data_IF_215116362650
#
_entry.id   IF_215116362650
#
_cell.length_a   1.000
_cell.length_b   1.000
_cell.length_c   1.000
_cell.angle_alpha   90.00
_cell.angle_beta   90.00
_cell.angle_gamma   90.00
#
_symmetry.space_group_name_H-M   'P 1'
#
loop_
_entity.id
_entity.type
_entity.pdbx_description
1 polymer ?
#
# COMPACT_ATOMS: atom_id res chain seq x y z
N UNK A 1 -5.26 -6.31 -11.81
CA UNK A 1 -4.07 -6.72 -12.72
C UNK A 1 -4.24 -7.02 -14.11
N UNK A 2 -4.80 -8.36 -13.97
CA UNK A 2 -5.47 -9.31 -15.30
C UNK A 2 -5.97 -8.47 -16.42
N UNK A 3 -6.80 -7.23 -15.86
CA UNK A 3 -7.93 -6.71 -16.33
C UNK A 3 -6.88 -5.76 -17.62
N UNK A 4 -5.96 -5.13 -17.02
CA UNK A 4 -5.45 -3.88 -18.09
C UNK A 4 -4.86 -5.14 -18.86
N UNK A 5 -3.66 -6.42 -18.90
CA UNK A 5 -3.50 -7.17 -19.78
C UNK A 5 -4.23 -7.07 -20.50
N UNK A 6 -5.43 -8.08 -20.62
CA UNK A 6 -6.39 -8.54 -21.63
C UNK A 6 -7.18 -7.81 -22.25
N UNK A 7 -7.10 -6.01 -21.96
CA UNK A 7 -6.94 -5.11 -22.47
C UNK A 7 -6.21 -4.99 -23.73
N UNK A 8 -4.94 -4.62 -23.18
CA UNK A 8 -4.02 -4.50 -24.05
C UNK A 8 -3.60 -5.60 -25.32
N UNK A 9 -3.64 -6.74 -25.00
CA UNK A 9 -3.97 -7.35 -26.01
C UNK A 9 -4.71 -7.59 -26.53
N UNK A 10 -6.21 -7.64 -26.43
CA UNK A 10 -7.53 -7.32 -27.01
C UNK A 10 -7.34 -6.18 -28.13
N UNK A 11 -6.54 -5.21 -27.63
CA UNK A 11 -6.25 -3.40 -28.09
C UNK A 11 -5.06 -4.00 -29.63
N UNK A 12 -4.37 -5.06 -29.12
CA UNK A 12 -3.18 -5.79 -30.08
C UNK A 12 -4.10 -6.47 -31.70
N UNK A 13 -4.77 -7.52 -30.45
CA UNK A 13 -6.01 -8.38 -31.69
C UNK A 13 -6.27 -7.38 -32.97
N UNK A 14 -7.14 -5.98 -32.35
CA UNK A 14 -7.74 -5.39 -33.20
C UNK A 14 -6.78 -4.27 -34.02
N UNK A 15 -5.84 -4.24 -33.80
CA UNK A 15 -4.91 -3.76 -34.46
C UNK A 15 -4.14 -4.48 -35.73
N UNK A 16 -3.99 -5.32 -34.95
CA UNK A 16 -3.62 -6.55 -36.23
C UNK A 16 -4.73 -7.47 -36.90
N UNK A 17 -5.62 -6.87 -36.83
CA UNK A 17 -6.88 -7.59 -37.57
C UNK A 17 -7.05 -9.12 -36.95
N UNK A 18 -6.36 -9.93 -36.51
CA UNK A 18 -6.59 -10.66 -35.86
C UNK A 18 -8.11 -11.86 -35.50
N UNK A 19 -8.59 -12.71 -35.82
CA UNK A 19 -10.03 -12.64 -35.15
C UNK A 19 -10.87 -12.00 -35.37
N UNK A 20 -12.39 -11.87 -34.23
CA UNK A 20 -13.59 -11.71 -34.43
C UNK A 20 -12.96 -10.16 -33.63
N UNK A 21 -13.44 -8.90 -35.05
CA UNK A 21 -13.42 -7.85 -34.89
C UNK A 21 -14.86 -7.13 -33.71
N UNK A 22 -15.74 -7.90 -33.97
CA UNK A 22 -16.51 -7.81 -32.79
C UNK A 22 -16.59 -8.12 -31.47
N UNK A 23 -16.07 -9.74 -31.13
CA UNK A 23 -15.72 -9.96 -30.01
C UNK A 23 -14.38 -9.05 -29.45
N UNK A 24 -13.46 -8.81 -30.01
CA UNK A 24 -12.16 -8.11 -29.50
C UNK A 24 -12.68 -6.68 -29.19
N UNK A 25 -13.82 -6.15 -29.36
CA UNK A 25 -14.40 -4.98 -29.33
C UNK A 25 -15.09 -4.77 -28.05
N UNK A 26 -16.35 -5.81 -28.31
CA UNK A 26 -17.17 -6.38 -26.70
C UNK A 26 -16.24 -6.01 -25.83
N UNK A 27 -14.96 -7.35 -25.57
CA UNK A 27 -13.91 -7.73 -24.54
C UNK A 27 -13.19 -6.60 -23.93
N UNK A 28 -13.13 -5.77 -24.82
CA UNK A 28 -12.19 -4.41 -24.93
C UNK A 28 -13.12 -3.58 -23.69
N UNK A 29 -14.13 -3.35 -24.10
CA UNK A 29 -15.02 -2.70 -23.33
C UNK A 29 -15.32 -2.93 -22.12
N UNK A 30 -15.75 -4.24 -22.31
CA UNK A 30 -15.88 -4.85 -21.12
C UNK A 30 -14.86 -4.99 -19.99
N UNK A 31 -14.00 -4.99 -20.34
CA UNK A 31 -12.16 -5.07 -19.53
C UNK A 31 -11.88 -4.11 -19.10
N UNK A 32 -11.85 -2.94 -20.04
CA UNK A 32 -12.06 -1.11 -19.26
C UNK A 32 -13.28 -1.20 -18.23
N UNK A 33 -14.78 -1.74 -18.90
CA UNK A 33 -15.60 -1.40 -16.77
C UNK A 33 -14.90 -1.90 -16.22
N UNK A 34 -14.68 -3.38 -16.07
CA UNK A 34 -14.20 -3.85 -15.30
C UNK A 34 -12.96 -3.18 -14.44
N UNK A 35 -12.49 -2.87 -14.94
CA UNK A 35 -11.01 -1.67 -15.00
C UNK A 35 -11.54 -0.69 -13.89
N UNK A 36 -12.45 0.26 -14.71
CA UNK A 36 -13.31 1.25 -13.99
C UNK A 36 -14.07 1.13 -12.52
N UNK A 37 -14.68 -0.51 -12.90
CA UNK A 37 -14.94 -1.29 -11.32
C UNK A 37 -13.98 -1.15 -10.01
N UNK A 38 -13.09 -2.00 -10.09
CA UNK A 38 -11.94 -1.87 -9.81
C UNK A 38 -11.16 -1.10 -9.18
N UNK A 39 -10.83 0.03 -9.75
CA UNK A 39 -10.02 1.39 -9.76
C UNK A 39 -10.55 2.19 -9.50
N UNK A 40 -11.51 2.17 -9.97
CA UNK A 40 -12.15 3.74 -9.88
C UNK A 40 -11.79 4.82 -11.54
N UNK A 41 -12.32 5.72 -11.80
CA UNK A 41 -11.54 6.34 -13.02
C UNK A 41 -10.38 6.30 -13.23
N UNK A 42 -9.12 5.92 -12.55
CA UNK A 42 -7.74 5.22 -13.07
C UNK A 42 -7.91 4.46 -13.57
N UNK A 43 -8.81 3.22 -13.40
CA UNK A 43 -8.81 2.25 -14.38
C UNK A 43 -9.49 2.54 -15.63
N UNK A 44 -10.24 3.15 -16.11
CA UNK A 44 -11.07 3.69 -17.18
C UNK A 44 -9.59 4.80 -17.92
N UNK A 45 -9.14 5.63 -17.76
CA UNK A 45 -8.32 6.44 -18.17
C UNK A 45 -7.20 5.39 -18.51
N UNK A 46 -6.41 4.89 -17.82
CA UNK A 46 -5.34 4.01 -18.30
C UNK A 46 -5.35 3.25 -20.19
N UNK A 47 -6.44 2.39 -19.85
CA UNK A 47 -6.93 2.12 -21.25
C UNK A 47 -7.16 2.74 -22.48
N UNK A 48 -7.80 3.44 -22.10
CA UNK A 48 -8.21 5.05 -23.57
C UNK A 48 -7.15 5.31 -23.55
N UNK A 49 -6.65 5.88 -22.72
CA UNK A 49 -5.51 6.58 -23.25
C UNK A 49 -4.43 6.28 -23.34
N UNK A 50 -3.91 5.01 -23.30
CA UNK A 50 -2.87 3.71 -23.70
C UNK A 50 -3.19 3.57 -25.08
N UNK A 51 -4.47 3.07 -25.20
CA UNK A 51 -5.04 2.71 -26.71
C UNK A 51 -5.09 3.67 -27.28
N UNK A 52 -5.64 5.23 -27.32
CA UNK A 52 -5.17 6.31 -27.88
C UNK A 52 -4.25 6.52 -28.42
N UNK A 53 -3.28 6.78 -27.37
CA UNK A 53 -1.57 7.38 -27.81
C UNK A 53 -1.11 6.27 -28.17
N UNK A 54 -1.42 4.95 -28.50
CA UNK A 54 -0.93 3.50 -29.06
C UNK A 54 -0.97 3.86 -30.60
N UNK A 55 -2.39 3.99 -30.66
CA UNK A 55 -2.97 3.89 -32.60
C UNK A 55 -2.87 5.17 -32.85
N UNK A 56 -2.46 6.29 -32.14
CA UNK A 56 -2.11 7.78 -32.87
C UNK A 56 -0.38 7.45 -33.23
N UNK A 57 0.43 7.16 -32.46
CA UNK A 57 1.67 6.59 -33.20
C UNK A 57 1.78 5.96 -33.64
N UNK A 58 1.25 5.01 -34.03
CA UNK A 58 0.87 3.57 -35.14
C UNK A 58 0.12 4.73 -36.31
N UNK A 59 -0.46 5.78 -36.53
CA UNK A 59 -0.96 6.09 -37.46
C UNK A 59 -2.12 5.52 -37.87
N UNK A 60 -3.00 5.05 -37.19
CA UNK A 60 -4.27 4.45 -37.10
C UNK A 60 -5.17 4.90 -36.57
N UNK A 61 -6.02 6.27 -36.93
CA UNK A 61 -6.74 6.93 -35.54
C UNK A 61 -7.89 6.32 -36.05
N UNK A 62 -8.16 5.84 -37.51
CA UNK A 62 -9.54 5.28 -37.90
C UNK A 62 -9.67 3.77 -36.36
N UNK A 63 -9.34 3.37 -35.76
CA UNK A 63 -9.15 2.47 -35.02
C UNK A 63 -9.18 3.10 -33.70
N UNK A 64 -9.28 4.04 -33.20
CA UNK A 64 -9.70 4.92 -32.34
C UNK A 64 -11.18 4.99 -32.14
N UNK A 65 -11.35 5.37 -32.98
CA UNK A 65 -12.81 5.20 -33.13
C UNK A 65 -14.04 4.35 -33.41
N UNK A 66 -13.53 2.76 -33.45
CA UNK A 66 -13.79 1.78 -32.92
C UNK A 66 -13.34 1.16 -31.75
N UNK A 67 -12.52 1.45 -31.36
CA UNK A 67 -11.83 1.09 -29.85
C UNK A 67 -12.93 2.24 -28.55
N UNK A 68 -12.45 3.54 -28.87
CA UNK A 68 -12.79 4.60 -27.83
C UNK A 68 -14.30 4.97 -28.42
N UNK A 69 -14.82 4.06 -29.66
CA UNK A 69 -16.16 4.67 -30.04
C UNK A 69 -17.63 4.77 -29.38
N UNK A 70 -18.86 5.26 -29.86
CA UNK A 70 -20.10 5.17 -29.04
C UNK A 70 -20.26 3.45 -28.19
N UNK A 71 -19.65 2.64 -29.42
CA UNK A 71 -20.39 0.94 -29.09
C UNK A 71 -19.43 0.91 -27.15
N UNK A 72 -17.84 1.24 -27.57
CA UNK A 72 -17.41 1.00 -26.04
C UNK A 72 -18.17 1.67 -25.21
N UNK A 73 -18.01 3.67 -25.01
CA UNK A 73 -19.05 3.72 -24.18
C UNK A 73 -20.21 3.23 -24.09
N UNK A 74 -21.60 2.86 -24.78
CA UNK A 74 -22.59 2.12 -24.36
C UNK A 74 -22.21 0.97 -23.75
N UNK A 75 -21.70 0.25 -24.20
CA UNK A 75 -21.25 -1.05 -22.88
C UNK A 75 -20.48 -0.58 -21.42
N UNK A 76 -19.82 0.64 -21.80
CA UNK A 76 -19.58 0.47 -19.84
C UNK A 76 -20.82 1.38 -19.44
N UNK A 77 -21.13 2.30 -20.32
CA UNK A 77 -22.88 2.57 -19.20
C UNK A 77 -23.66 1.81 -19.03
N UNK A 78 -23.96 0.59 -20.48
CA UNK A 78 -25.01 -0.28 -20.03
C UNK A 78 -24.85 -1.04 -18.54
N UNK A 79 -23.56 -1.46 -18.12
CA UNK A 79 -22.89 -2.60 -17.16
C UNK A 79 -23.19 -1.91 -15.86
N UNK A 80 -22.33 0.20 -16.16
CA UNK A 80 -22.49 0.81 -15.31
C UNK A 80 -23.99 1.08 -14.29
N UNK A 81 -24.83 1.00 -15.48
CA UNK A 81 -26.62 1.53 -14.77
C UNK A 81 -26.79 0.09 -14.14
N UNK A 82 -26.54 -0.98 -15.24
CA UNK A 82 -26.70 -2.44 -14.47
C UNK A 82 -26.48 -2.63 -12.74
N UNK A 83 -25.09 -2.11 -12.49
CA UNK A 83 -24.16 -2.45 -11.60
C UNK A 83 -25.37 -1.06 -10.78
N UNK A 84 -25.62 -0.08 -10.71
CA UNK A 84 -26.24 0.89 -10.27
C UNK A 84 -27.88 0.32 -9.48
N UNK A 85 -28.36 -0.15 -10.66
CA UNK A 85 -29.71 -0.39 -10.29
C UNK A 85 -29.60 -1.77 -9.53
N UNK A 86 -28.94 -3.18 -9.21
CA UNK A 86 -28.58 -3.61 -7.92
C UNK A 86 -28.17 -3.30 -6.84
N UNK A 87 -27.23 -2.04 -7.09
CA UNK A 87 -27.28 -1.45 -5.88
C UNK A 87 -28.15 -1.17 -5.40
N UNK A 88 -29.04 -0.02 -6.15
CA UNK A 88 -30.75 0.30 -5.52
C UNK A 88 -31.31 -0.82 -5.55
N UNK A 89 -31.42 -1.22 -5.76
CA UNK A 89 -32.45 -2.80 -5.71
C UNK A 89 -31.81 -3.54 -4.48
N UNK A 90 -30.72 -3.17 -3.75
CA UNK A 90 -30.37 -3.77 -2.47
C UNK A 90 -30.31 -3.15 -1.07
N UNK A 91 -29.90 -1.92 -1.83
CA UNK A 91 -29.20 -1.24 -0.92
C UNK A 91 -29.72 0.12 -0.26
N UNK A 92 -31.16 0.22 -1.25
CA UNK A 92 -32.39 1.61 -1.35
C UNK A 92 -31.19 2.63 -2.03
N UNK A 93 -31.81 3.85 -1.77
CA UNK A 93 -31.77 5.23 -2.35
C UNK A 93 -30.54 5.77 -1.49
N UNK A 94 -30.09 5.39 -0.18
CA UNK A 94 -29.46 6.18 0.87
C UNK A 94 -28.14 5.66 0.33
N UNK A 95 -28.00 4.19 0.02
CA UNK A 95 -26.65 3.13 -0.04
C UNK A 95 -26.51 3.77 -1.03
N UNK A 96 -27.33 4.23 -2.04
CA UNK A 96 -26.69 4.77 -3.79
C UNK A 96 -25.91 5.97 -3.80
N UNK A 97 -26.76 6.81 -2.83
CA UNK A 97 -26.21 8.30 -2.77
C UNK A 97 -25.34 8.54 -1.74
N UNK A 98 -24.93 7.64 -0.59
CA UNK A 98 -23.25 7.58 -0.11
C UNK A 98 -22.24 6.93 -1.15
N UNK A 99 -22.34 5.96 -1.83
CA UNK A 99 -21.69 5.37 -2.63
C UNK A 99 -21.25 6.61 -3.92
N UNK A 100 -22.30 6.68 -4.40
CA UNK A 100 -22.05 8.13 -5.47
C UNK A 100 -21.57 9.56 -5.08
N UNK A 101 -21.86 9.60 -3.64
CA UNK A 101 -21.42 10.98 -3.18
C UNK A 101 -20.16 10.97 -2.34
N UNK A 102 -20.42 10.62 -1.18
CA UNK A 102 -19.71 10.38 0.00
C UNK A 102 -18.23 9.98 -0.46
N UNK A 103 -18.16 8.41 -0.69
CA UNK A 103 -17.64 7.73 -1.22
C UNK A 103 -16.42 8.82 -2.26
N UNK A 104 -16.93 9.25 -3.42
CA UNK A 104 -16.33 9.44 -4.54
C UNK A 104 -15.90 10.91 -4.10
N UNK A 105 -16.74 11.77 -3.57
CA UNK A 105 -16.10 13.27 -2.96
C UNK A 105 -15.79 13.57 -1.92
N UNK A 106 -15.53 12.26 -1.18
CA UNK A 106 -14.57 12.43 -0.10
C UNK A 106 -13.20 11.64 -0.28
N UNK A 107 -13.39 11.28 -1.45
CA UNK A 107 -11.84 10.26 -1.84
C UNK A 107 -11.53 11.66 -2.61
N UNK A 108 -12.27 12.13 -3.13
CA UNK A 108 -11.61 13.06 -4.02
C UNK A 108 -10.89 14.08 -3.24
N UNK A 109 -11.56 14.87 -2.16
CA UNK A 109 -11.42 16.14 -1.02
C UNK A 109 -10.15 15.16 -0.35
N UNK A 110 -9.92 13.83 0.00
CA UNK A 110 -9.43 13.60 1.15
C UNK A 110 -7.78 13.57 0.00
N UNK A 111 -7.92 13.21 -1.48
CA UNK A 111 -6.70 13.28 -2.28
C UNK A 111 -5.98 14.47 -2.26
N UNK A 112 -6.01 15.35 -1.17
CA UNK A 112 -5.49 16.40 -1.00
C UNK A 112 -4.51 15.86 0.26
N UNK A 113 -4.45 15.06 0.98
CA UNK A 113 -3.34 14.62 1.95
C UNK A 113 -2.20 14.28 1.39
N UNK A 114 -2.06 13.72 0.19
CA UNK A 114 -1.22 13.03 -0.28
C UNK A 114 -0.32 13.62 -1.67
N UNK A 115 0.09 15.19 -1.89
CA UNK A 115 0.70 15.84 -2.43
C UNK A 115 1.64 15.05 -2.72
N UNK A 116 2.31 14.83 -3.48
CA UNK A 116 3.55 14.33 -3.47
C UNK A 116 4.19 14.78 -5.19
N UNK A 117 5.20 15.11 -5.39
CA UNK A 117 5.70 16.00 -6.56
C UNK A 117 5.59 15.32 -8.01
N UNK A 118 5.82 15.56 -9.04
CA UNK A 118 5.72 15.11 -9.86
C UNK A 118 6.43 13.57 -10.24
N UNK A 119 7.46 13.99 -9.87
CA UNK A 119 9.11 12.84 -10.15
C UNK A 119 8.65 11.56 -9.28
N UNK A 120 7.58 11.56 -8.18
CA UNK A 120 6.80 10.80 -7.51
C UNK A 120 7.31 9.10 -7.96
N UNK A 121 6.85 9.32 -8.87
CA UNK A 121 6.59 7.82 -10.11
C UNK A 121 7.92 6.90 -10.64
N UNK A 122 8.95 8.44 -10.54
CA UNK A 122 10.31 7.78 -11.23
C UNK A 122 11.04 7.24 -10.14
N UNK A 123 10.86 7.74 -8.56
CA UNK A 123 11.51 7.56 -6.96
C UNK A 123 11.05 5.98 -7.15
N UNK A 124 9.69 5.78 -6.84
CA UNK A 124 8.82 4.91 -6.50
C UNK A 124 9.05 3.48 -7.40
N UNK A 125 9.05 3.93 -8.45
CA UNK A 125 9.52 2.47 -9.69
C UNK A 125 10.63 1.96 -9.14
N UNK A 126 11.66 2.40 -8.27
CA UNK A 126 13.02 1.69 -7.91
C UNK A 126 12.35 0.73 -7.02
N UNK A 127 11.87 0.95 -5.95
CA UNK A 127 11.46 0.19 -4.98
C UNK A 127 10.51 -1.35 -5.01
N UNK A 128 9.66 -0.87 -6.01
CA UNK A 128 8.30 -1.01 -6.01
C UNK A 128 9.07 -2.40 -7.02
N UNK A 129 9.67 -2.27 -8.08
CA UNK A 129 9.76 -3.07 -9.07
C UNK A 129 10.90 -3.59 -8.46
N UNK A 130 11.78 -3.56 -7.46
CA UNK A 130 13.31 -4.31 -6.74
C UNK A 130 12.32 -5.85 -6.86
N UNK A 131 13.79 -6.86 -7.12
CA UNK A 131 14.88 -6.69 -6.76
C UNK A 131 15.31 -6.41 -8.88
N UNK A 132 14.42 -6.38 -9.42
CA UNK A 132 14.85 -6.11 -10.97
C UNK A 132 14.61 -4.60 -11.60
N UNK A 133 14.57 -4.08 -10.82
CA UNK A 133 14.22 -2.45 -11.05
C UNK A 133 15.36 -2.13 -11.79
N UNK A 134 16.73 -2.62 -11.60
CA UNK A 134 17.94 -1.75 -12.36
C UNK A 134 18.27 -2.87 -13.79
N UNK A 135 17.67 -4.14 -13.41
CA UNK A 135 17.98 -4.59 -14.86
C UNK A 135 16.80 -4.14 -15.89
N UNK A 136 15.85 -4.01 -15.36
CA UNK A 136 14.70 -3.45 -16.52
C UNK A 136 14.77 -2.33 -17.09
N UNK A 137 14.99 -1.18 -16.29
CA UNK A 137 15.56 -0.12 -16.98
C UNK A 137 16.84 0.30 -17.33
N UNK A 138 17.86 -0.95 -17.32
CA UNK A 138 18.82 -0.59 -18.13
C UNK A 138 18.66 -1.61 -19.56
N UNK A 139 18.19 -2.26 -19.66
CA UNK A 139 17.15 -3.17 -20.50
C UNK A 139 16.82 -2.46 -21.31
N UNK A 140 15.57 -1.40 -21.14
CA UNK A 140 14.58 -0.78 -21.69
C UNK A 140 15.50 0.23 -22.31
N UNK A 141 16.57 1.05 -21.05
CA UNK A 141 16.97 2.17 -21.69
C UNK A 141 18.12 1.73 -23.10
N UNK A 142 18.90 0.66 -22.75
CA UNK A 142 19.82 0.48 -23.68
C UNK A 142 19.19 -0.32 -24.87
N UNK A 143 17.91 -0.52 -25.37
CA UNK A 143 17.36 -0.59 -26.61
C UNK A 143 16.90 0.70 -27.16
N UNK A 144 16.22 1.41 -26.16
CA UNK A 144 15.99 3.18 -26.44
C UNK A 144 17.32 3.71 -27.18
N UNK A 145 18.43 4.11 -26.50
CA UNK A 145 19.84 4.40 -26.68
C UNK A 145 20.38 3.74 -27.99
N UNK A 146 20.30 2.39 -27.83
CA UNK A 146 20.49 1.77 -29.97
C UNK A 146 19.56 1.52 -30.77
N UNK A 147 18.63 2.09 -30.69
CA UNK A 147 17.23 2.16 -31.47
C UNK A 147 17.15 1.28 -32.15
N UNK A 148 16.54 0.06 -30.97
CA UNK A 148 16.48 -1.13 -31.30
C UNK A 148 15.06 -1.74 -32.32
N UNK A 149 14.97 -1.90 -33.43
CA UNK A 149 13.56 -2.64 -33.61
C UNK A 149 12.43 -2.74 -32.78
N UNK A 150 11.58 -2.36 -32.38
CA UNK A 150 10.61 -3.03 -32.03
C UNK A 150 9.38 -3.33 -32.35
N UNK A 151 9.11 -4.51 -31.66
CA UNK A 151 7.61 -5.17 -32.47
C UNK A 151 6.41 -4.29 -32.25
N UNK A 152 5.14 -5.07 -32.69
CA UNK A 152 4.02 -3.73 -32.24
C UNK A 152 3.90 -3.82 -31.02
N UNK A 153 4.22 -5.23 -30.21
CA UNK A 153 3.57 -5.60 -28.86
C UNK A 153 4.70 -4.66 -28.20
N UNK A 154 5.93 -4.60 -28.48
CA UNK A 154 6.48 -4.08 -27.07
C UNK A 154 6.66 -2.56 -27.31
N UNK A 155 6.01 -1.95 -29.06
CA UNK A 155 5.68 -0.47 -28.60
C UNK A 155 4.17 -0.40 -28.04
N UNK A 156 3.10 -0.60 -27.85
CA UNK A 156 1.94 -1.25 -26.82
C UNK A 156 2.39 -1.03 -25.80
N UNK A 157 3.53 -1.77 -25.26
CA UNK A 157 3.85 -1.82 -23.90
C UNK A 157 4.54 -0.95 -23.65
N UNK A 158 5.45 -0.39 -24.33
CA UNK A 158 6.05 0.97 -23.93
C UNK A 158 5.14 2.09 -23.64
N UNK A 159 4.65 1.92 -24.68
CA UNK A 159 2.90 3.23 -24.76
C UNK A 159 2.09 3.22 -23.33
N UNK A 160 1.68 1.77 -23.01
CA UNK A 160 1.38 2.09 -21.60
C UNK A 160 2.07 2.24 -20.58
N UNK A 161 3.12 1.68 -20.58
CA UNK A 161 4.18 2.56 -19.98
C UNK A 161 4.22 4.19 -19.22
N UNK A 162 4.79 4.65 -20.51
CA UNK A 162 5.23 5.77 -20.92
C UNK A 162 3.49 7.07 -20.42
N UNK A 163 2.46 6.32 -21.19
CA UNK A 163 0.84 6.98 -20.83
C UNK A 163 0.70 6.89 -19.17
N UNK A 164 0.81 6.19 -18.67
CA UNK A 164 0.29 5.73 -17.59
C UNK A 164 1.26 6.60 -16.37
N UNK A 165 2.65 6.54 -16.49
CA UNK A 165 3.15 7.31 -15.90
C UNK A 165 3.20 8.71 -16.01
N UNK A 166 3.10 9.19 -16.90
CA UNK A 166 2.80 10.79 -17.30
C UNK A 166 1.49 11.07 -16.61
N UNK A 167 0.10 10.27 -17.04
CA UNK A 167 -1.29 10.44 -17.08
C UNK A 167 -1.01 10.34 -14.92
N UNK A 168 -0.56 9.45 -14.44
CA UNK A 168 -0.48 9.60 -13.13
C UNK A 168 0.72 11.02 -12.49
N UNK A 169 1.39 11.03 -13.16
CA UNK A 169 2.22 12.44 -12.54
C UNK A 169 1.76 13.46 -12.56
N UNK A 170 0.22 13.77 -13.26
CA UNK A 170 -0.44 14.87 -13.43
C UNK A 170 -1.36 14.94 -12.39
N UNK A 171 -1.59 14.09 -11.63
CA UNK A 171 -2.60 14.01 -10.67
C UNK A 171 -1.50 14.27 -9.37
N UNK A 172 -2.31 15.19 -8.27
CA UNK A 172 -1.98 15.30 -7.14
C UNK A 172 -1.26 14.59 -6.07
N UNK A 173 -2.45 13.98 -5.62
CA UNK A 173 -2.32 12.74 -4.97
C UNK A 173 -1.66 11.26 -5.60
N UNK A 174 -0.54 11.18 -5.18
CA UNK A 174 0.14 9.97 -5.59
C UNK A 174 0.53 8.78 -4.18
N UNK A 175 0.23 7.63 -4.53
CA UNK A 175 0.40 6.16 -4.09
C UNK A 175 1.67 5.33 -5.02
N UNK A 176 2.37 4.70 -4.36
CA UNK A 176 3.32 3.54 -5.31
C UNK A 176 2.64 2.81 -5.59
N UNK A 177 1.56 2.71 -5.01
CA UNK A 177 0.61 0.84 -5.52
C UNK A 177 -0.21 1.80 -6.54
N UNK A 178 -0.20 2.57 -7.30
CA UNK A 178 -1.06 2.92 -8.92
C UNK A 178 -0.05 2.49 -9.65
N UNK A 179 1.39 2.78 -9.50
CA UNK A 179 2.45 1.92 -10.11
C UNK A 179 1.82 0.28 -11.01
N UNK A 180 1.08 -0.08 -10.04
CA UNK A 180 1.10 -1.74 -9.57
C UNK A 180 0.41 -2.68 -11.08
N UNK A 181 -0.29 -1.66 -11.89
CA UNK A 181 -0.74 -2.11 -12.94
C UNK A 181 0.00 -1.97 -14.30
N UNK A 182 0.97 -1.42 -14.37
CA UNK A 182 2.17 -0.71 -14.77
C UNK A 182 3.30 -2.07 -15.18
N UNK A 183 3.53 -2.94 -13.67
CA UNK A 183 4.59 -3.94 -13.68
C UNK A 183 4.73 -5.01 -14.74
N UNK A 184 3.84 -5.60 -14.81
CA UNK A 184 3.69 -6.74 -15.81
C UNK A 184 4.12 -6.34 -17.40
N UNK A 185 3.89 -4.62 -17.69
CA UNK A 185 4.32 -4.03 -19.22
C UNK A 185 5.84 -4.30 -19.05
N UNK A 186 6.45 -3.57 -17.97
CA UNK A 186 7.77 -3.40 -17.64
C UNK A 186 8.51 -4.72 -17.42
N UNK A 187 7.88 -5.73 -17.40
CA UNK A 187 8.39 -6.93 -16.71
C UNK A 187 8.55 -7.17 -18.43
N UNK A 188 7.51 -7.36 -18.89
CA UNK A 188 7.38 -8.41 -20.59
C UNK A 188 8.05 -7.66 -21.46
N UNK A 189 8.02 -5.96 -21.30
CA UNK A 189 8.96 -5.58 -22.39
C UNK A 189 10.44 -5.69 -22.35
N UNK A 190 11.27 -5.74 -20.89
CA UNK A 190 12.31 -5.69 -20.35
C UNK A 190 12.54 -7.33 -20.92
N UNK A 191 11.90 -8.55 -20.92
CA UNK A 191 12.11 -10.24 -21.21
C UNK A 191 12.25 -10.30 -22.53
N UNK A 192 11.33 -9.55 -23.47
CA UNK A 192 11.01 -9.53 -25.00
C UNK A 192 12.58 -8.78 -25.23
N UNK A 193 13.25 -7.91 -24.91
CA UNK A 193 14.27 -6.93 -25.77
C UNK A 193 15.26 -8.09 -25.18
N UNK A 194 14.97 -7.92 -24.02
CA UNK A 194 16.47 -8.96 -23.55
C UNK A 194 16.88 -10.21 -24.20
N UNK A 195 16.03 -10.66 -24.97
CA UNK A 195 15.91 -11.94 -25.56
C UNK A 195 16.55 -11.65 -27.31
N UNK A 196 17.06 -10.55 -27.44
CA UNK A 196 17.44 -9.91 -28.68
C UNK A 196 18.51 -9.17 -28.51
N UNK A 197 19.35 -8.86 -27.25
CA UNK A 197 20.33 -8.70 -26.78
C UNK A 197 21.61 -9.71 -26.15
N UNK A 198 22.92 -9.52 -26.64
CA UNK A 198 23.73 -10.10 -26.32
C UNK A 198 23.84 -9.69 -24.71
N UNK A 199 24.11 -11.15 -24.03
CA UNK A 199 24.47 -10.66 -22.45
C UNK A 199 25.37 -9.70 -22.43
N UNK A 200 25.69 -8.82 -21.64
CA UNK A 200 26.46 -7.77 -21.48
C UNK A 200 26.92 -8.01 -19.93
N UNK A 201 27.99 -7.94 -19.29
CA UNK A 201 28.96 -7.34 -17.63
C UNK A 201 27.77 -6.50 -16.96
N UNK A 202 27.23 -5.64 -17.80
CA UNK A 202 25.98 -4.59 -16.83
C UNK A 202 24.96 -5.15 -16.06
N UNK A 203 24.41 -6.10 -17.48
CA UNK A 203 23.17 -6.91 -16.67
C UNK A 203 23.69 -8.71 -15.91
N UNK A 204 24.96 -8.71 -15.68
CA UNK A 204 25.34 -9.40 -15.12
C UNK A 204 25.46 -8.77 -13.89
N UNK A 205 25.89 -7.69 -13.45
CA UNK A 205 26.39 -7.25 -12.53
C UNK A 205 24.49 -6.74 -11.60
N UNK A 206 23.61 -6.45 -11.96
CA UNK A 206 22.50 -5.97 -11.89
C UNK A 206 21.82 -7.01 -10.95
N UNK A 207 21.87 -8.51 -11.73
CA UNK A 207 21.24 -9.75 -11.28
C UNK A 207 22.32 -10.21 -10.21
N UNK A 208 23.27 -10.28 -9.81
CA UNK A 208 24.22 -10.30 -9.07
C UNK A 208 24.42 -9.34 -7.49
N UNK A 209 24.07 -7.80 -7.92
CA UNK A 209 23.91 -7.46 -6.47
C UNK A 209 22.81 -7.41 -5.82
N UNK A 210 21.34 -8.23 -6.19
CA UNK A 210 20.16 -8.66 -5.38
C UNK A 210 21.17 -10.11 -4.80
N UNK A 211 21.20 -10.73 -5.42
CA UNK A 211 22.32 -11.96 -4.85
C UNK A 211 23.12 -11.74 -3.88
N UNK A 212 24.12 -11.01 -4.10
CA UNK A 212 25.14 -10.61 -2.67
C UNK A 212 23.97 -9.92 -1.63
N UNK A 213 22.83 -9.09 -1.75
CA UNK A 213 22.25 -9.02 -0.56
C UNK A 213 21.43 -10.17 0.16
N UNK A 214 20.86 -10.55 -1.28
CA UNK A 214 20.68 -12.30 -0.11
C UNK A 214 21.52 -13.03 0.72
N UNK A 215 22.28 -12.95 -0.14
CA UNK A 215 23.31 -13.95 0.80
C UNK A 215 23.78 -13.76 2.32
N UNK A 216 23.23 -12.47 2.53
CA UNK A 216 23.56 -11.76 3.45
C UNK A 216 22.10 -11.94 4.64
N UNK A 217 21.18 -12.34 4.08
CA UNK A 217 19.79 -12.48 4.61
C UNK A 217 20.43 -13.13 5.79
N UNK A 218 20.25 -14.12 5.93
CA UNK A 218 20.49 -15.13 7.28
C UNK A 218 21.30 -14.97 8.22
N UNK A 219 22.65 -14.11 7.49
CA UNK A 219 23.40 -13.65 9.01
C UNK A 219 23.16 -12.15 9.37
N UNK A 220 22.49 -11.63 8.69
CA UNK A 220 21.64 -10.59 9.34
C UNK A 220 20.93 -11.17 10.02
N UNK A 221 19.73 -11.31 10.13
CA UNK A 221 18.80 -11.98 10.66
C UNK A 221 18.93 -12.73 12.16
N UNK A 222 19.81 -13.45 12.14
CA UNK A 222 20.83 -14.12 13.38
C UNK A 222 21.53 -12.70 14.24
N UNK A 223 22.23 -12.00 13.37
CA UNK A 223 22.56 -10.72 14.57
C UNK A 223 21.53 -9.84 14.68
N UNK A 224 20.35 -9.25 14.22
CA UNK A 224 19.44 -8.60 13.99
C UNK A 224 18.40 -9.15 15.13
N UNK A 225 18.23 -10.41 15.64
CA UNK A 225 17.68 -10.92 16.37
C UNK A 225 17.92 -10.79 17.84
N UNK A 226 19.37 -10.17 17.72
CA UNK A 226 19.50 -9.87 19.27
C UNK A 226 18.79 -8.59 19.96
N UNK A 227 18.72 -8.17 18.99
CA UNK A 227 18.18 -6.63 19.10
C UNK A 227 16.95 -6.81 20.02
N UNK A 228 16.22 -6.86 21.38
CA UNK A 228 14.47 -6.96 21.93
C UNK A 228 13.47 -6.08 20.46
N UNK A 229 13.61 -5.81 20.17
CA UNK A 229 12.60 -5.02 19.22
C UNK A 229 12.63 -6.10 18.38
N UNK A 230 13.57 -6.75 17.62
CA UNK A 230 13.72 -7.66 16.70
C UNK A 230 13.92 -8.82 16.55
N UNK A 231 13.61 -9.46 18.05
CA UNK A 231 13.47 -10.64 18.65
C UNK A 231 12.85 -11.42 17.85
N UNK A 232 11.17 -11.08 17.49
CA UNK A 232 10.53 -11.50 16.69
C UNK A 232 10.87 -12.39 15.35
N UNK A 233 11.98 -11.96 15.00
CA UNK A 233 12.72 -12.45 13.39
C UNK A 233 13.25 -13.76 13.86
N UNK A 234 13.58 -14.03 14.96
CA UNK A 234 13.91 -15.49 15.91
C UNK A 234 13.03 -16.62 15.66
N UNK A 235 11.76 -16.14 15.30
CA UNK A 235 11.02 -17.52 14.73
C UNK A 235 11.79 -18.11 13.94
N UNK A 236 11.00 -19.57 13.94
CA UNK A 236 12.09 -20.21 13.05
C UNK A 236 11.20 -20.39 11.23
N UNK A 237 9.96 -20.00 11.09
CA UNK A 237 9.71 -19.65 9.72
C UNK A 237 10.56 -18.31 9.08
N UNK A 238 10.83 -17.44 9.79
CA UNK A 238 11.84 -16.27 9.64
C UNK A 238 13.12 -16.68 9.26
N UNK A 239 13.44 -17.82 9.85
CA UNK A 239 14.95 -17.92 10.06
C UNK A 239 14.97 -18.96 8.88
N UNK A 240 13.94 -20.21 8.51
CA UNK A 240 14.02 -20.48 7.40
C UNK A 240 13.33 -20.18 6.18
N UNK A 241 12.75 -19.20 5.53
CA UNK A 241 12.55 -17.86 4.59
C UNK A 241 14.08 -17.54 4.66
N UNK A 242 14.75 -16.85 5.48
CA UNK A 242 15.68 -15.89 4.76
C UNK A 242 17.40 -16.94 4.34
N UNK A 243 16.84 -18.33 5.50
CA UNK A 243 18.01 -19.28 4.80
C UNK A 243 17.75 -19.86 3.11
N UNK A 244 16.45 -19.66 2.73
CA UNK A 244 15.70 -20.09 1.50
C UNK A 244 16.42 -18.78 0.86
N UNK A 245 16.68 -17.85 0.94
CA UNK A 245 17.02 -16.27 0.10
C UNK A 245 18.53 -16.28 -0.28
N UNK A 246 19.25 -16.65 1.43
CA UNK A 246 20.49 -16.83 1.20
C UNK A 246 21.17 -18.20 0.39
N UNK A 247 20.52 -19.17 0.35
CA UNK A 247 21.08 -20.35 -0.64
C UNK A 247 20.68 -19.89 -2.57
N UNK A 248 19.24 -19.22 -2.42
CA UNK A 248 19.15 -18.54 -4.11
C UNK A 248 20.13 -18.05 -4.19
N UNK A 249 20.67 -16.85 -3.24
CA UNK A 249 21.92 -16.01 -3.17
C UNK A 249 23.00 -16.47 -3.93
N UNK A 250 23.35 -17.39 -2.74
CA UNK A 250 24.30 -18.27 -3.44
C UNK A 250 24.93 -19.09 -4.69
N UNK A 251 23.44 -19.72 -4.95
CA UNK A 251 22.93 -20.57 -6.38
C UNK A 251 23.06 -19.03 -7.90
N UNK A 252 22.61 -18.59 -7.38
CA UNK A 252 22.33 -17.41 -8.21
C UNK A 252 24.09 -16.96 -8.68
N UNK A 253 24.77 -16.19 -7.53
CA UNK A 253 26.32 -16.58 -7.36
C UNK A 253 26.76 -17.42 -8.38
N UNK A 254 26.81 -18.69 -8.14
CA UNK A 254 27.77 -19.59 -8.77
C UNK A 254 27.49 -19.97 -10.07
N UNK A 255 25.86 -19.72 -10.50
CA UNK A 255 25.48 -19.63 -11.71
C UNK A 255 26.49 -18.79 -12.74
N UNK A 256 26.05 -17.24 -12.50
CA UNK A 256 26.71 -16.08 -12.70
C UNK A 256 28.49 -16.65 -13.14
N UNK A 257 28.89 -16.74 -12.04
CA UNK A 257 30.58 -17.00 -11.49
C UNK A 257 30.81 -18.32 -12.97
N UNK A 258 29.95 -19.26 -13.28
CA UNK A 258 30.03 -20.07 -13.92
C UNK A 258 29.67 -20.22 -15.76
N UNK A 259 29.20 -19.05 -15.81
CA UNK A 259 29.11 -18.18 -17.12
C UNK A 259 27.93 -19.28 -17.64
N UNK A 260 26.87 -19.81 -16.64
CA UNK A 260 25.62 -20.03 -16.67
C UNK A 260 24.82 -18.92 -17.76
N UNK A 261 23.72 -19.40 -18.43
CA UNK A 261 22.65 -18.68 -19.00
C UNK A 261 22.56 -17.31 -18.04
N UNK A 262 22.54 -15.76 -17.88
CA UNK A 262 21.75 -14.59 -17.11
C UNK A 262 20.36 -15.39 -16.68
N UNK A 263 19.55 -15.66 -17.85
CA UNK A 263 18.10 -16.70 -17.57
C UNK A 263 17.87 -17.53 -16.19
N UNK A 264 18.90 -18.25 -15.90
CA UNK A 264 19.40 -19.62 -14.78
C UNK A 264 19.34 -18.83 -13.53
N UNK A 265 20.00 -17.86 -13.56
CA UNK A 265 20.53 -16.93 -12.22
C UNK A 265 19.26 -16.40 -12.04
N UNK A 266 18.53 -15.19 -12.78
CA UNK A 266 17.22 -14.81 -12.81
C UNK A 266 15.85 -15.79 -12.40
N UNK A 267 15.88 -16.63 -12.51
CA UNK A 267 14.81 -17.75 -12.67
C UNK A 267 15.03 -18.35 -10.80
N UNK A 268 16.44 -18.86 -10.62
CA UNK A 268 16.83 -19.29 -9.04
C UNK A 268 16.92 -17.52 -8.11
N UNK A 269 16.68 -16.54 -8.75
CA UNK A 269 16.42 -15.94 -7.56
C UNK A 269 14.89 -15.78 -7.48
N UNK A 270 14.00 -15.49 -8.38
CA UNK A 270 12.89 -15.56 -8.37
C UNK A 270 12.11 -16.58 -8.18
N UNK A 271 12.55 -17.96 -7.80
CA UNK A 271 11.95 -19.11 -7.45
C UNK A 271 12.30 -19.29 -5.73
N UNK A 272 13.75 -18.46 -5.51
CA UNK A 272 13.99 -18.30 -3.67
C UNK A 272 13.36 -17.26 -3.37
N UNK A 273 12.92 -16.48 -4.08
CA UNK A 273 12.06 -14.95 -3.53
C UNK A 273 10.41 -15.76 -3.59
N UNK A 274 10.09 -16.25 -4.07
CA UNK A 274 8.43 -16.73 -3.99
C UNK A 274 8.43 -18.27 -2.95
N UNK A 275 9.38 -18.78 -2.86
CA UNK A 275 9.95 -20.01 -1.43
C UNK A 275 10.00 -18.99 -0.43
N UNK A 276 10.98 -17.98 -0.57
CA UNK A 276 11.22 -17.50 0.91
C UNK A 276 9.60 -16.66 1.19
N UNK A 277 8.77 -16.02 0.31
CA UNK A 277 7.41 -15.73 0.76
C UNK A 277 6.50 -16.38 1.37
N UNK A 278 6.44 -17.45 0.99
CA UNK A 278 5.68 -18.58 1.14
C UNK A 278 6.12 -18.93 2.67
N UNK A 279 7.21 -19.33 3.17
CA UNK A 279 7.67 -20.08 3.94
C UNK A 279 7.43 -18.90 5.18
N UNK A 280 7.80 -17.91 4.69
CA UNK A 280 8.11 -16.44 5.79
C UNK A 280 6.30 -16.50 6.36
N UNK A 281 5.29 -16.12 5.14
CA UNK A 281 3.82 -15.85 5.33
C UNK A 281 3.00 -17.51 6.36
N UNK A 282 4.09 -18.11 6.85
CA UNK A 282 3.64 -19.03 7.79
C UNK A 282 3.97 -18.20 8.87
N UNK A 283 4.69 -17.28 9.39
CA UNK A 283 5.11 -16.64 10.77
C UNK A 283 4.04 -15.61 10.95
N UNK A 284 3.35 -15.25 10.22
CA UNK A 284 2.09 -14.85 9.71
C UNK A 284 1.38 -14.70 11.67
N UNK A 285 0.66 -16.06 11.69
CA UNK A 285 -0.24 -16.35 12.50
C UNK A 285 0.71 -15.89 14.05
N UNK A 286 1.81 -15.92 14.00
CA UNK A 286 2.35 -15.84 15.40
C UNK A 286 3.35 -14.52 15.53
N UNK A 287 3.07 -13.52 14.32
CA UNK A 287 3.46 -12.31 14.06
C UNK A 287 2.12 -10.90 14.52
N UNK A 288 1.03 -12.00 14.62
CA UNK A 288 -0.72 -11.47 14.93
C UNK A 288 -0.85 -10.61 15.89
N UNK A 289 0.22 -10.75 16.84
CA UNK A 289 -0.09 -9.99 18.61
C UNK A 289 1.19 -8.55 17.96
N UNK A 290 1.72 -8.87 17.23
CA UNK A 290 2.40 -7.36 16.80
C UNK A 290 1.69 -6.60 15.50
N UNK A 291 1.24 -7.61 14.67
CA UNK A 291 0.81 -6.96 13.40
C UNK A 291 -0.60 -6.74 13.14
N UNK A 292 -1.73 -7.24 14.26
CA UNK A 292 -2.78 -7.10 14.33
C UNK A 292 -3.75 -7.12 15.21
N UNK A 293 -4.73 -6.58 15.09
CA UNK A 293 -5.78 -6.28 16.59
C UNK A 293 -6.28 -7.90 16.68
N UNK A 294 -6.35 -8.83 16.38
CA UNK A 294 -7.04 -9.90 16.71
C UNK A 294 -6.85 -10.82 18.17
N UNK A 295 -5.44 -10.47 18.68
CA UNK A 295 -5.29 -11.04 20.18
C UNK A 295 -5.25 -9.81 20.87
N UNK A 296 -5.50 -8.94 20.71
CA UNK A 296 -6.19 -7.75 21.81
C UNK A 296 -7.75 -7.89 21.97
N UNK A 297 -8.35 -7.76 20.51
CA UNK A 297 -10.03 -7.97 20.73
C UNK A 297 -10.15 -9.28 21.07
N UNK A 298 -9.55 -10.89 21.02
CA UNK A 298 -10.24 -11.71 22.09
C UNK A 298 -10.34 -11.10 23.18
N UNK A 299 -9.19 -10.71 23.78
CA UNK A 299 -8.47 -10.46 25.51
C UNK A 299 -9.33 -9.21 25.73
N UNK A 300 -10.04 -8.38 24.76
CA UNK A 300 -10.55 -7.29 25.08
C UNK A 300 -12.70 -8.24 24.74
N UNK A 301 -12.52 -8.55 24.56
CA UNK A 301 -14.42 -9.64 24.54
C UNK A 301 -14.13 -10.62 25.55
N UNK A 302 -13.10 -11.09 26.38
CA UNK A 302 -13.10 -12.12 27.42
C UNK A 302 -13.25 -11.15 28.52
N UNK A 303 -12.49 -10.51 28.73
CA UNK A 303 -12.94 -8.89 29.89
C UNK A 303 -13.92 -8.45 29.79
N UNK A 304 -14.72 -8.37 28.85
CA UNK A 304 -16.22 -7.64 28.45
C UNK A 304 -17.12 -8.69 28.86
N UNK A 305 -16.93 -10.11 28.92
CA UNK A 305 -17.63 -11.01 29.41
C UNK A 305 -17.76 -11.19 30.47
N UNK A 306 -16.46 -10.87 31.51
CA UNK A 306 -16.32 -11.21 32.61
C UNK A 306 -16.76 -9.74 33.62
N UNK A 307 -16.84 -9.17 33.10
CA UNK A 307 -17.43 -7.80 33.58
C UNK A 307 -19.10 -7.43 33.09
N UNK A 308 -19.53 -7.93 32.35
CA UNK A 308 -21.24 -8.18 31.81
C UNK A 308 -21.14 -6.80 30.98
N UNK A 309 -20.10 -6.23 30.17
CA UNK A 309 -20.12 -5.03 29.29
C UNK A 309 -20.10 -5.32 28.26
N UNK A 310 -20.20 -4.58 26.84
CA UNK A 310 -20.33 -5.18 25.82
C UNK A 310 -20.08 -3.54 25.19
N UNK A 311 -19.61 -3.06 25.64
CA UNK A 311 -19.25 -1.22 24.91
C UNK A 311 -17.43 -1.30 24.76
N UNK A 312 -17.31 -0.89 23.73
CA UNK A 312 -16.00 -1.21 23.40
C UNK A 312 -15.05 0.31 22.93
N UNK A 313 -13.92 0.98 23.88
CA UNK A 313 -13.95 2.04 23.26
C UNK A 313 -12.57 1.83 22.98
N UNK A 314 -11.96 3.21 22.05
CA UNK A 314 -10.24 3.01 21.46
C UNK A 314 -9.96 4.52 20.99
N UNK A 315 -8.70 4.79 21.89
CA UNK A 315 -8.02 5.45 22.09
C UNK A 315 -6.82 5.40 21.50
N UNK A 316 -6.64 6.20 20.32
CA UNK A 316 -5.42 6.34 19.78
C UNK A 316 -4.75 5.00 19.21
N UNK A 317 -6.27 4.50 18.73
CA UNK A 317 -5.12 2.83 17.68
C UNK A 317 -6.19 2.92 16.32
N UNK A 318 -5.38 3.49 15.61
CA UNK A 318 -5.35 3.80 13.76
C UNK A 318 -6.10 2.45 13.52
N UNK A 319 -7.52 3.17 13.11
CA UNK A 319 -8.82 2.23 11.90
C UNK A 319 -9.14 1.75 12.97
N UNK A 320 -9.95 2.04 13.94
CA UNK A 320 -10.47 1.41 14.85
C UNK A 320 -11.73 0.43 14.59
N UNK A 321 -12.73 0.81 13.58
CA UNK A 321 -13.58 0.42 12.91
C UNK A 321 -13.42 -0.90 12.37
N UNK A 322 -11.97 -1.39 11.84
CA UNK A 322 -11.26 -2.67 11.69
C UNK A 322 -11.51 -3.80 12.37
N UNK A 323 -11.85 -3.48 14.26
CA UNK A 323 -11.83 -4.52 14.85
C UNK A 323 -13.07 -4.88 15.54
N UNK A 324 -14.44 -4.13 14.26
CA UNK A 324 -15.60 -4.17 14.80
C UNK A 324 -15.86 -5.95 14.53
N UNK A 325 -15.19 -6.43 13.38
CA UNK A 325 -15.52 -7.41 12.74
C UNK A 325 -15.21 -9.00 14.06
N UNK A 326 -14.24 -8.42 14.58
CA UNK A 326 -13.33 -9.22 15.92
C UNK A 326 -14.06 -9.48 17.00
N UNK A 327 -14.39 -7.99 17.60
CA UNK A 327 -15.50 -7.84 18.60
C UNK A 327 -16.72 -8.60 18.35
N UNK A 328 -17.45 -8.48 17.37
CA UNK A 328 -19.03 -8.22 16.58
C UNK A 328 -19.67 -7.22 17.59
N UNK A 329 -19.24 -6.38 17.60
CA UNK A 329 -19.78 -5.16 18.18
C UNK A 329 -19.31 -3.71 17.90
N UNK A 330 -19.75 -2.47 17.44
CA UNK A 330 -18.90 -1.60 17.01
C UNK A 330 -18.32 -0.76 18.14
N UNK A 331 -16.80 -0.42 17.55
CA UNK A 331 -15.83 0.24 18.27
C UNK A 331 -16.11 2.40 18.42
N UNK A 332 -16.43 2.36 19.20
CA UNK A 332 -15.95 4.18 19.47
C UNK A 332 -14.95 4.45 19.81
N UNK A 333 -14.35 5.51 18.96
CA UNK A 333 -13.18 6.58 18.81
C UNK A 333 -13.16 7.29 19.79
N UNK A 334 -12.56 7.39 21.06
CA UNK A 334 -12.15 8.24 21.46
C UNK A 334 -11.46 9.26 21.71
N UNK A 335 -11.45 11.06 22.04
CA UNK A 335 -10.35 11.53 22.26
C UNK A 335 -10.05 11.37 23.95
N UNK A 336 -8.89 11.99 24.15
CA UNK A 336 -8.68 12.30 26.00
C UNK A 336 -9.69 13.34 26.59
N UNK A 337 -10.17 14.28 25.84
CA UNK A 337 -10.86 15.31 26.31
C UNK A 337 -12.54 14.65 26.75
N UNK A 338 -12.94 13.62 25.77
CA UNK A 338 -14.08 12.89 25.86
C UNK A 338 -13.68 11.81 27.37
N UNK A 339 -13.13 11.08 27.16
CA UNK A 339 -12.61 10.21 28.24
C UNK A 339 -12.64 11.01 29.97
N UNK A 340 -11.75 12.04 29.42
CA UNK A 340 -11.76 12.97 30.92
C UNK A 340 -12.98 13.72 30.86
N UNK A 341 -13.98 14.17 30.81
CA UNK A 341 -15.36 14.86 30.67
C UNK A 341 -16.06 13.27 31.07
N UNK A 342 -15.80 12.26 30.97
CA UNK A 342 -16.59 11.40 31.31
C UNK A 342 -17.87 10.81 30.56
N UNK A 343 -17.48 10.86 29.65
CA UNK A 343 -18.29 10.79 28.36
C UNK A 343 -18.09 8.62 27.85
N UNK A 344 -17.12 8.19 28.60
CA UNK A 344 -16.50 6.79 28.91
C UNK A 344 -16.98 6.63 30.13
N UNK A 345 -18.52 5.80 30.19
CA UNK A 345 -18.73 5.34 31.51
C UNK A 345 -18.83 4.16 31.80
N UNK A 346 -18.81 3.25 31.27
CA UNK A 346 -18.56 1.71 31.44
C UNK A 346 -18.17 0.98 29.81
N UNK A 347 -17.08 -0.06 29.91
CA UNK A 347 -16.55 -0.80 28.70
C UNK A 347 -15.44 -1.28 29.07
N UNK A 348 -14.67 -1.36 27.65
CA UNK A 348 -13.14 -1.34 27.53
C UNK A 348 -12.66 -0.75 26.59
N UNK A 349 -11.74 0.11 27.12
CA UNK A 349 -10.85 1.10 27.16
C UNK A 349 -9.76 0.62 25.81
N UNK A 350 -9.00 0.06 24.66
CA UNK A 350 -8.31 0.02 24.47
C UNK A 350 -7.09 1.13 24.08
N UNK A 351 -6.16 0.95 23.77
CA UNK A 351 -5.29 2.16 24.18
C UNK A 351 -3.99 1.90 23.19
N UNK A 352 -3.51 2.75 22.45
CA UNK A 352 -2.24 2.65 21.99
C UNK A 352 -0.99 2.95 22.90
N UNK A 353 0.21 2.21 23.56
CA UNK A 353 0.82 2.05 24.58
C UNK A 353 2.00 3.06 24.06
N UNK A 354 2.37 3.20 23.25
CA UNK A 354 3.30 4.11 22.78
C UNK A 354 2.93 5.33 22.67
N UNK A 355 1.32 6.01 22.67
CA UNK A 355 0.51 6.95 22.45
C UNK A 355 0.99 7.17 24.13
N UNK A 356 0.54 6.99 24.96
CA UNK A 356 -0.19 6.96 26.54
C UNK A 356 1.62 7.54 27.08
N UNK A 357 2.68 6.98 26.45
CA UNK A 357 3.73 8.03 26.96
C UNK A 357 4.08 9.02 26.76
N UNK A 358 2.95 9.76 25.90
CA UNK A 358 3.16 11.56 25.08
C UNK A 358 1.91 11.90 25.83
N UNK A 359 0.98 11.56 26.34
CA UNK A 359 0.03 12.32 26.85
C UNK A 359 -0.63 12.04 28.56
N UNK A 360 0.26 13.25 29.38
CA UNK A 360 0.40 13.23 30.32
C UNK A 360 -0.78 13.37 31.63
N UNK A 361 -2.41 13.87 30.94
CA UNK A 361 -3.46 13.56 31.11
C UNK A 361 -4.02 12.42 30.88
N UNK A 362 -4.11 11.65 29.84
CA UNK A 362 -4.60 10.19 29.83
C UNK A 362 -3.81 9.52 31.05
N UNK A 363 -2.79 9.23 31.34
CA UNK A 363 -1.15 8.89 32.28
C UNK A 363 -1.99 9.10 33.33
N UNK A 364 -3.00 10.42 33.70
CA UNK A 364 -3.07 10.17 35.43
C UNK A 364 -4.37 10.16 35.34
N UNK A 365 -5.51 9.83 33.97
CA UNK A 365 -6.65 8.91 34.56
C UNK A 365 -6.91 8.12 34.78
N UNK A 366 -5.50 7.23 33.79
CA UNK A 366 -5.13 5.58 34.31
C UNK A 366 -4.04 5.13 35.41
N UNK A 367 -3.66 6.39 36.01
CA UNK A 367 -3.25 6.06 37.08
C UNK A 367 -3.82 5.35 38.73
N UNK A 368 -3.90 4.09 38.81
CA UNK A 368 -4.70 2.99 40.00
C UNK A 368 -5.44 2.92 39.00
N UNK A 369 -5.43 2.08 37.39
CA UNK A 369 -6.29 1.36 36.62
C UNK A 369 -5.80 0.10 37.17
N UNK A 370 -6.33 -1.15 36.50
CA UNK A 370 -5.98 -2.40 36.30
C UNK A 370 -5.11 -2.44 34.84
N UNK A 371 -4.16 -2.30 34.03
CA UNK A 371 -3.86 -2.12 32.83
C UNK A 371 -3.36 -3.79 32.35
N UNK A 372 -4.06 -4.35 31.56
CA UNK A 372 -3.63 -5.18 30.77
C UNK A 372 -2.68 -4.73 29.62
N UNK A 373 -1.82 -5.36 29.10
CA UNK A 373 -0.60 -5.36 28.23
C UNK A 373 -1.02 -6.23 27.03
N UNK A 374 -1.10 -5.80 25.84
CA UNK A 374 -1.41 -6.46 24.65
C UNK A 374 -0.82 -6.62 23.89
N UNK A 375 0.93 -6.68 23.39
CA UNK A 375 1.48 -6.50 22.21
C UNK A 375 2.35 -4.98 22.99
N UNK A 376 1.54 -4.16 21.94
CA UNK A 376 1.81 -2.97 21.39
C UNK A 376 0.43 -1.33 22.02
N UNK A 377 -0.38 -2.69 22.80
CA UNK A 377 -1.83 -2.01 22.95
C UNK A 377 -1.73 -2.26 24.60
N UNK A 378 -2.75 -1.32 25.22
CA UNK A 378 -3.24 -1.66 26.50
C UNK A 378 -4.83 -2.07 26.81
N UNK A 379 -5.19 -2.60 27.46
CA UNK A 379 -6.99 -2.93 27.77
C UNK A 379 -7.23 -2.56 29.14
N UNK A 380 -8.48 -1.62 29.07
CA UNK A 380 -8.30 -0.93 30.84
C UNK A 380 -9.86 -0.93 30.68
N UNK A 381 -10.59 -1.62 31.88
CA UNK A 381 -11.62 -1.75 32.36
C UNK A 381 -12.10 -0.26 32.62
N UNK A 382 -13.12 0.18 32.77
CA UNK A 382 -13.58 1.43 32.87
C UNK A 382 -15.03 1.01 33.58
N UNK A 383 -15.26 1.52 34.48
CA UNK A 383 -16.57 1.02 35.50
C UNK A 383 -17.08 2.26 36.00
N UNK A 384 -18.66 2.36 36.29
CA UNK A 384 -18.94 3.68 36.41
C UNK A 384 -18.83 4.46 37.66
N UNK A 385 -17.99 3.82 38.55
CA UNK A 385 -17.14 4.50 39.79
C UNK A 385 -16.23 5.35 39.16
N UNK A 386 -15.45 5.14 38.01
CA UNK A 386 -14.03 5.47 37.97
C UNK A 386 -14.59 6.89 37.31
N UNK A 387 -16.13 7.36 36.36
CA UNK A 387 -16.06 8.93 36.52
C UNK A 387 -16.58 9.59 37.56
N UNK A 388 -16.82 9.40 38.70
CA UNK A 388 -17.09 9.95 39.81
C UNK A 388 -15.84 10.74 40.77
N UNK A 389 -14.53 10.35 39.47
CA UNK A 389 -13.31 10.49 40.40
C UNK A 389 -12.68 12.07 39.41
N UNK A 390 -13.46 12.69 38.33
CA UNK A 390 -12.74 13.54 37.29
C UNK A 390 -13.57 14.84 38.25
N UNK A 391 -12.90 15.44 39.17
CA UNK A 391 -13.27 16.95 39.34
C UNK A 391 -12.72 17.51 38.58
N UNK A 392 -13.78 18.61 37.94
CA UNK A 392 -13.78 19.67 37.00
C UNK A 392 -12.60 20.49 37.22
N UNK A 393 -11.55 21.06 36.33
CA UNK A 393 -10.83 22.11 36.67
C UNK A 393 -10.91 23.00 36.93
N UNK A 394 -11.03 23.65 38.01
CA UNK A 394 -11.59 24.63 38.26
C UNK A 394 -11.11 25.82 37.29
N UNK A 395 -12.08 26.54 36.32
CA UNK A 395 -12.13 27.61 35.42
C UNK A 395 -11.77 29.09 36.33
N UNK A 396 -10.84 29.22 36.11
CA UNK A 396 -9.45 29.81 36.93
C UNK A 396 -10.34 31.58 35.76
N UNK A 397 -11.22 32.07 36.17
CA UNK A 397 -11.55 33.02 36.17
C UNK A 397 -10.64 34.39 36.04
N UNK A 398 -10.08 34.90 34.59
CA UNK A 398 -9.59 36.23 34.24
C UNK A 398 -10.19 37.49 33.23
N UNK A 399 -10.19 37.98 34.16
CA UNK A 399 -10.90 39.07 33.13
C UNK A 399 -9.91 39.58 32.38
N UNK A 400 -10.78 40.32 31.24
CA UNK A 400 -9.76 40.81 29.69
C UNK A 400 -9.46 42.42 30.20
N UNK A 401 -8.30 42.34 29.98
CA UNK A 401 -7.34 43.41 30.09
C UNK A 401 -7.15 43.82 28.32
N UNK A 402 -7.85 44.65 28.48
CA UNK A 402 -7.56 45.39 27.04
C UNK A 402 -6.35 45.92 26.52
N UNK A 403 -5.71 45.62 25.51
CA UNK A 403 -4.36 46.58 25.02
C UNK A 403 -3.92 45.41 24.08
N UNK A 404 -4.07 46.14 22.48
CA UNK A 404 -3.38 46.27 21.22
C UNK A 404 -2.12 46.67 21.66
N UNK A 405 -0.93 46.69 20.60
CA UNK A 405 -0.50 47.30 19.74
C UNK A 405 0.43 46.21 18.77
N UNK A 406 -0.61 46.75 17.16
CA UNK A 406 0.52 46.77 15.98
C UNK A 406 1.48 46.57 15.78
N UNK A 407 2.64 45.70 15.04
CA UNK A 407 3.72 45.73 14.35
C UNK A 407 4.05 44.80 13.78
N UNK A 408 3.70 44.47 13.00
CA UNK A 408 4.57 44.13 11.07
C UNK A 408 5.95 43.51 11.81
N UNK A 409 6.43 42.34 10.53
CA UNK A 409 7.67 42.07 9.92
C UNK A 409 7.87 40.30 10.51
N UNK A 410 8.49 40.13 9.15
CA UNK A 410 9.70 38.96 8.40
C UNK A 410 9.64 37.93 9.17
N UNK A 411 9.86 36.59 8.27
CA UNK A 411 10.43 35.90 7.70
C UNK A 411 11.77 35.56 8.41
N UNK A 412 11.50 34.16 9.53
CA UNK A 412 13.09 33.37 8.95
C UNK A 412 12.81 31.85 9.30
N UNK A 413 13.37 31.31 8.36
CA UNK A 413 14.16 29.67 8.41
C UNK A 413 14.56 29.25 9.54
N UNK A 414 14.30 27.86 10.23
CA UNK A 414 14.88 27.30 11.00
C UNK A 414 14.68 26.07 10.94
N UNK A 415 15.92 25.22 10.15
CA UNK A 415 15.79 24.10 10.00
C UNK A 415 16.48 23.07 11.60
N UNK A 416 15.81 21.97 12.01
CA UNK A 416 16.41 21.36 13.18
C UNK A 416 16.04 20.00 12.83
N UNK A 417 17.33 19.08 12.94
CA UNK A 417 17.53 18.07 12.67
C UNK A 417 16.85 17.22 14.17
N UNK A 418 16.38 16.41 13.99
CA UNK A 418 16.31 15.64 15.32
C UNK A 418 17.68 14.44 14.95
N UNK A 419 17.75 14.96 16.48
CA UNK A 419 18.91 13.74 17.46
C UNK A 419 18.54 13.03 18.11
N UNK A 420 18.33 11.44 17.80
CA UNK A 420 18.47 10.34 18.64
C UNK A 420 18.95 10.23 19.97
N UNK A 421 18.59 10.63 21.14
CA UNK A 421 19.33 10.24 22.11
C UNK A 421 19.42 8.87 22.74
N UNK A 422 20.80 8.17 22.71
CA UNK A 422 20.69 6.78 23.02
C UNK A 422 20.58 6.60 24.54
N UNK A 423 19.93 6.08 25.24
CA UNK A 423 20.31 5.51 26.59
C UNK A 423 21.43 5.17 27.28
N UNK A 424 22.22 5.34 28.30
CA UNK A 424 23.28 4.82 29.00
C UNK A 424 23.24 3.35 29.14
N UNK A 425 24.26 2.72 29.67
CA UNK A 425 24.40 1.42 29.96
C UNK A 425 24.46 1.36 31.33
N UNK A 426 23.55 0.96 32.10
CA UNK A 426 23.31 0.53 33.82
C UNK A 426 24.30 -0.98 34.00
N UNK A 427 25.11 -0.30 34.72
CA UNK A 427 26.04 -1.42 35.46
C UNK A 427 25.26 -1.77 36.39
N UNK A 428 25.28 -3.52 36.54
CA UNK A 428 24.94 -4.51 37.23
C UNK A 428 25.81 -5.41 37.77
N UNK A 429 26.54 -5.62 38.66
CA UNK A 429 27.45 -6.97 39.36
C UNK A 429 26.80 -7.70 39.03
#
# INVERSE_FOLDING_TARGET
>A
MHVHHAGALLLLALYTGTGSERLHRTLFALFTWLALFTKGPVGLLVPLLSATLFLLVERKPRLIARCCGWYTWGIIAGCSALWFLAVWLEGGSEYLNNLLFHQTIDRAVDAFHHKEPFWYYLVSYWYSLAPWSLLIAGIILTALVRRMRMTDLERLFLTVIVSTLVMLSLFSSKLAVYLAPTFPFFVYLAASLAQRMPPARWMKATVALPALIWCAALPAVVVLRQNADLAFLGNGWCLAATALLTAAGIAALTLLWREQTLRHAINTLAAGLLAALFVGGMALPRLNTLLGYGTMCRQAVELARTNGTTAYYSWEVRRPESMDAYLGAPVRAVTTDEVLAGEVTEGILMLAARKLEQDDAMQRFLAGKRLHPVGEYLLVEITPADTDTAEPAEAGSAEPTDTAPTGTDAAETADTAVRIATPAPTDRQ
#
